data_IF_079161433237
#
_entry.id   IF_079161433237
#
_cell.length_a   1.000
_cell.length_b   1.000
_cell.length_c   1.000
_cell.angle_alpha   90.00
_cell.angle_beta   90.00
_cell.angle_gamma   90.00
#
_symmetry.space_group_name_H-M   'P 1'
#
loop_
_entity.id
_entity.type
_entity.pdbx_description
1 polymer ?
#
# COMPACT_ATOMS: atom_id res chain seq x y z
N UNK A 1 -24.42 0.57 0.39
CA UNK A 1 -22.89 0.60 -0.88
C UNK A 1 -23.14 -0.53 -1.79
N UNK A 2 -22.90 -0.48 -2.64
CA UNK A 2 -23.09 -1.54 -3.85
C UNK A 2 -21.15 -2.82 -3.66
N UNK A 3 -21.80 -3.78 -3.03
CA UNK A 3 -21.06 -5.30 -3.78
C UNK A 3 -20.96 -5.82 -4.78
N UNK A 4 -19.84 -6.21 -4.89
CA UNK A 4 -19.59 -6.85 -5.96
C UNK A 4 -18.74 -8.04 -5.88
N UNK A 5 -19.08 -9.48 -6.00
CA UNK A 5 -18.23 -10.51 -5.93
C UNK A 5 -17.11 -10.88 -6.75
N UNK A 6 -15.74 -11.17 -6.02
CA UNK A 6 -14.62 -11.78 -6.93
C UNK A 6 -14.59 -13.03 -6.82
N UNK A 7 -14.55 -13.44 -8.22
CA UNK A 7 -14.00 -15.14 -7.78
C UNK A 7 -12.80 -15.71 -8.94
N UNK A 8 -12.26 -16.66 -7.98
CA UNK A 8 -10.56 -16.74 -8.33
C UNK A 8 -10.64 -18.14 -8.88
N UNK A 9 -10.64 -18.71 -10.13
CA UNK A 9 -10.98 -19.74 -10.91
C UNK A 9 -9.47 -20.23 -10.47
N UNK A 10 -9.40 -21.75 -10.57
CA UNK A 10 -7.65 -23.00 -10.63
C UNK A 10 -6.69 -22.37 -9.94
N UNK A 11 -7.19 -21.75 -8.52
CA UNK A 11 -6.47 -21.73 -7.38
C UNK A 11 -5.47 -23.06 -7.01
N UNK A 12 -4.51 -23.07 -6.69
CA UNK A 12 -3.38 -24.46 -6.70
C UNK A 12 -3.50 -24.82 -5.35
N UNK A 13 -3.54 -25.94 -4.82
CA UNK A 13 -4.15 -26.60 -3.58
C UNK A 13 -3.26 -25.84 -2.79
N UNK A 14 -2.17 -26.51 -3.39
CA UNK A 14 -1.09 -25.45 -2.11
C UNK A 14 -1.19 -24.74 -1.40
N UNK A 15 -1.12 -23.27 -2.42
CA UNK A 15 -1.53 -21.82 -2.32
C UNK A 15 -2.66 -21.75 -1.41
N UNK A 16 -4.07 -22.47 -1.94
CA UNK A 16 -5.37 -22.65 -1.04
C UNK A 16 -4.93 -22.62 0.42
N UNK A 17 -3.92 -24.16 1.07
CA UNK A 17 -3.89 -24.54 2.01
C UNK A 17 -3.14 -23.51 2.49
N UNK A 18 -2.17 -22.80 1.93
CA UNK A 18 -1.05 -21.98 2.73
C UNK A 18 -1.80 -20.44 3.19
N UNK A 19 -3.06 -20.03 2.42
CA UNK A 19 -3.88 -19.00 3.10
C UNK A 19 -4.59 -19.19 3.78
N UNK A 20 -4.90 -20.55 3.82
CA UNK A 20 -5.98 -20.97 5.00
C UNK A 20 -5.28 -20.52 6.42
N UNK A 21 -3.91 -21.18 6.33
CA UNK A 21 -2.96 -21.16 7.68
C UNK A 21 -2.48 -20.12 8.30
N UNK A 22 -2.24 -19.49 6.83
CA UNK A 22 -2.25 -17.13 7.57
C UNK A 22 -3.48 -16.59 7.99
N UNK A 23 -4.41 -17.64 7.40
CA UNK A 23 -6.04 -16.69 7.96
C UNK A 23 -6.46 -17.39 9.23
N UNK A 24 -5.31 -18.37 9.43
CA UNK A 24 -6.15 -19.16 11.10
C UNK A 24 -5.21 -18.04 12.01
N UNK A 25 -3.36 -17.91 11.48
CA UNK A 25 -2.50 -17.48 12.37
C UNK A 25 -3.11 -16.05 12.58
N UNK A 26 -3.67 -15.19 11.57
CA UNK A 26 -4.02 -13.83 11.93
C UNK A 26 -5.53 -14.02 12.87
N UNK A 27 -6.17 -14.72 13.10
CA UNK A 27 -7.75 -14.74 13.64
C UNK A 27 -8.38 -14.48 12.72
N UNK A 28 -8.74 -14.55 11.47
CA UNK A 28 -9.33 -14.20 10.68
C UNK A 28 -10.35 -15.85 9.94
N UNK A 29 -11.29 -15.22 9.05
CA UNK A 29 -11.74 -16.06 8.13
C UNK A 29 -11.27 -16.27 6.64
N UNK A 30 -11.22 -16.93 6.07
CA UNK A 30 -10.31 -16.81 4.48
C UNK A 30 -10.76 -15.80 3.74
N UNK A 31 -12.02 -15.30 3.51
CA UNK A 31 -12.77 -13.92 3.23
C UNK A 31 -11.80 -12.78 3.86
N UNK A 32 -11.90 -12.86 5.03
CA UNK A 32 -11.39 -11.68 5.65
C UNK A 32 -9.61 -12.05 5.74
N UNK A 33 -9.10 -12.56 5.58
CA UNK A 33 -7.73 -12.55 4.97
C UNK A 33 -7.52 -12.17 3.30
N UNK A 34 -8.25 -12.66 2.53
CA UNK A 34 -8.15 -11.92 1.18
C UNK A 34 -8.92 -10.81 1.01
N UNK A 35 -9.44 -10.23 1.50
CA UNK A 35 -10.07 -8.45 1.78
C UNK A 35 -8.46 -7.97 2.20
N UNK A 36 -8.04 -8.64 3.45
CA UNK A 36 -6.97 -7.51 4.41
C UNK A 36 -5.49 -7.79 3.34
N UNK A 37 -5.77 -8.68 2.51
CA UNK A 37 -4.44 -8.88 1.59
C UNK A 37 -4.63 -7.68 0.30
N UNK A 38 -5.87 -7.84 -0.24
CA UNK A 38 -6.54 -6.90 -1.48
C UNK A 38 -6.19 -5.69 -1.10
N UNK A 39 -6.67 -5.13 0.21
CA UNK A 39 -6.60 -3.63 1.03
C UNK A 39 -5.16 -3.46 0.69
N UNK A 40 -4.23 -4.13 1.34
CA UNK A 40 -2.77 -4.05 1.59
C UNK A 40 -2.41 -3.63 0.44
N UNK A 41 -2.60 -4.59 -0.97
CA UNK A 41 -2.17 -4.49 -2.18
C UNK A 41 -2.66 -2.95 -2.87
N UNK A 42 -3.62 -2.67 -2.53
CA UNK A 42 -4.42 -1.83 -2.99
C UNK A 42 -3.75 -0.66 -2.64
N UNK A 43 -3.22 -0.64 -1.56
CA UNK A 43 -2.63 1.01 -0.70
C UNK A 43 -1.30 0.86 -1.23
N UNK A 44 -0.70 0.20 -2.20
CA UNK A 44 -0.12 0.67 -2.83
C UNK A 44 0.61 1.95 -3.46
N UNK A 45 0.24 2.97 -3.00
CA UNK A 45 0.48 4.57 -3.19
C UNK A 45 1.91 4.50 -4.05
N UNK A 46 1.94 4.81 -5.44
CA UNK A 46 3.26 5.04 -5.95
C UNK A 46 3.32 6.59 -5.68
N UNK A 47 4.65 6.62 -5.33
CA UNK A 47 4.75 8.26 -4.84
C UNK A 47 4.30 9.36 -5.92
N UNK A 48 4.10 8.83 -7.07
CA UNK A 48 2.73 9.96 -8.29
C UNK A 48 1.87 9.96 -7.09
N UNK A 49 0.99 8.75 -6.79
CA UNK A 49 -0.54 8.79 -6.00
C UNK A 49 -0.09 9.36 -4.42
N UNK A 50 1.00 9.52 -3.75
CA UNK A 50 1.48 10.48 -2.54
C UNK A 50 1.29 11.87 -3.17
N UNK A 51 2.01 12.60 -4.42
CA UNK A 51 1.97 13.38 -4.91
C UNK A 51 0.46 14.07 -4.94
N UNK A 52 0.05 13.53 -5.40
CA UNK A 52 -1.47 13.82 -5.71
C UNK A 52 -2.81 13.66 -5.17
N UNK A 53 -2.23 13.55 -3.57
CA UNK A 53 -3.01 13.20 -2.60
C UNK A 53 -2.23 14.33 -1.71
N UNK A 54 -1.01 14.33 -1.29
CA UNK A 54 -0.55 15.69 -1.02
C UNK A 54 -1.15 17.40 -2.25
N UNK A 55 -0.96 16.94 -3.00
CA UNK A 55 -1.62 18.18 -3.66
C UNK A 55 -3.41 18.53 -3.40
N UNK A 56 -3.85 17.74 -3.66
CA UNK A 56 -5.15 17.61 -3.42
C UNK A 56 -5.83 18.02 -2.21
N UNK A 57 -4.56 17.82 -0.69
CA UNK A 57 -5.63 18.36 0.47
C UNK A 57 -4.61 19.72 0.96
N UNK A 58 -4.17 20.53 -0.41
CA UNK A 58 -3.35 21.13 -0.36
C UNK A 58 -2.08 21.49 0.87
N UNK A 59 -1.33 19.86 0.86
CA UNK A 59 -0.12 20.05 1.39
C UNK A 59 0.96 20.91 -0.21
N UNK A 60 1.33 21.78 0.20
CA UNK A 60 2.50 22.37 -0.68
C UNK A 60 3.81 22.01 0.01
N UNK A 61 4.98 21.55 -0.22
CA UNK A 61 5.90 21.50 -0.02
C UNK A 61 6.57 22.81 -0.11
N UNK A 62 6.72 23.45 1.02
CA UNK A 62 7.50 24.65 0.93
C UNK A 62 8.90 24.41 0.04
N UNK A 63 9.01 25.92 -0.50
CA UNK A 63 10.93 25.34 -0.79
C UNK A 63 12.02 25.46 -0.24
N UNK A 64 11.54 25.72 0.78
CA UNK A 64 12.60 25.22 2.03
C UNK A 64 12.62 23.78 2.23
N UNK A 65 11.69 22.70 1.74
CA UNK A 65 12.13 21.20 1.32
C UNK A 65 13.54 21.08 0.34
N UNK A 66 13.41 22.14 -0.73
CA UNK A 66 14.21 21.68 -1.72
C UNK A 66 15.81 22.63 -1.27
N UNK A 67 15.72 23.55 -0.53
CA UNK A 67 16.69 24.51 0.22
C UNK A 67 17.28 23.27 1.26
N UNK A 68 16.80 22.75 2.37
CA UNK A 68 17.20 21.56 3.18
C UNK A 68 17.80 20.57 2.22
N UNK A 69 17.68 20.15 1.05
CA UNK A 69 18.15 19.01 0.54
C UNK A 69 19.39 19.47 -0.19
N UNK A 70 19.70 21.01 -1.15
CA UNK A 70 20.54 21.44 -1.55
C UNK A 70 21.24 21.43 -0.15
N UNK A 71 21.14 21.93 1.14
CA UNK A 71 22.46 22.17 2.01
C UNK A 71 22.78 21.31 2.59
N UNK A 72 21.82 20.48 2.84
CA UNK A 72 22.36 18.67 2.96
C UNK A 72 23.31 17.37 2.07
N UNK A 73 23.39 18.27 0.91
CA UNK A 73 24.09 17.94 -0.45
C UNK A 73 25.44 18.91 -0.27
N UNK A 74 25.58 19.75 -0.09
CA UNK A 74 26.54 20.68 -0.18
C UNK A 74 27.62 20.40 1.04
N UNK A 75 26.72 20.94 2.15
CA UNK A 75 27.50 19.67 3.22
C UNK A 75 28.09 18.82 3.62
N UNK A 76 27.95 18.01 2.52
CA UNK A 76 28.29 16.48 2.30
C UNK A 76 29.85 16.32 1.58
N UNK A 77 30.23 17.35 0.69
CA UNK A 77 31.62 17.77 -0.11
C UNK A 77 32.74 18.31 0.40
N UNK A 78 32.91 18.47 2.17
CA UNK A 78 33.14 19.10 2.89
C UNK A 78 34.45 18.21 3.54
#
# INVERSE_FOLDING_TARGET
MATVTLSVKNVPADLAQRLKARAALHHRSLQGELMAILDEASRQMTVEDLAALASRIGLRTPAESMRLVRDARAGRRR
#
